data_IF_307072344977
#
_entry.id   IF_307072344977
#
_cell.length_a   1.000
_cell.length_b   1.000
_cell.length_c   1.000
_cell.angle_alpha   90.00
_cell.angle_beta   90.00
_cell.angle_gamma   90.00
#
_symmetry.space_group_name_H-M   'P 1'
#
loop_
_entity.id
_entity.type
_entity.pdbx_description
1 polymer ?
#
# COMPACT_ATOMS: atom_id res chain seq x y z
N UNK A 1 -0.39 -13.70 -10.40
CA UNK A 1 -0.80 -12.06 -10.87
C UNK A 1 -1.92 -11.47 -10.72
N UNK A 2 -3.11 -11.94 -10.85
CA UNK A 2 -4.23 -11.46 -10.51
C UNK A 2 -4.36 -10.88 -9.93
N UNK A 3 -3.83 -11.45 -7.90
CA UNK A 3 -4.47 -10.54 -6.71
C UNK A 3 -3.73 -9.63 -6.48
N UNK A 4 -2.58 -9.16 -7.31
CA UNK A 4 -2.06 -7.85 -7.14
C UNK A 4 -2.55 -7.05 -7.78
N UNK A 5 -3.10 -7.49 -9.01
CA UNK A 5 -4.24 -6.15 -9.88
C UNK A 5 -5.61 -5.56 -8.84
N UNK A 6 -5.78 -6.88 -8.51
CA UNK A 6 -7.42 -7.01 -7.96
C UNK A 6 -7.09 -6.02 -6.82
N UNK A 7 -5.37 -6.02 -6.09
CA UNK A 7 -5.04 -5.10 -4.76
C UNK A 7 -5.33 -3.38 -5.45
N UNK A 8 -4.17 -3.73 -6.87
CA UNK A 8 -3.89 -2.75 -7.15
C UNK A 8 -5.70 -1.98 -7.59
N UNK A 9 -6.20 -2.22 -8.34
CA UNK A 9 -7.90 -2.00 -8.44
C UNK A 9 -8.32 -1.66 -7.11
N UNK A 10 -8.12 -2.08 -6.31
CA UNK A 10 -8.55 -1.24 -4.86
C UNK A 10 -8.36 -0.30 -4.65
N UNK A 11 -7.52 0.78 -5.01
CA UNK A 11 -7.21 1.93 -4.45
C UNK A 11 -7.91 2.63 -5.46
N UNK A 12 -7.77 3.66 -4.84
CA UNK A 12 -8.67 5.05 -5.86
C UNK A 12 -7.55 5.37 -6.67
N UNK A 13 -7.61 5.63 -8.38
CA UNK A 13 -6.95 6.55 -9.13
C UNK A 13 -7.01 7.29 -9.68
N UNK A 14 -5.96 8.32 -10.20
CA UNK A 14 -6.81 9.34 -11.15
C UNK A 14 -7.45 8.81 -12.67
N UNK A 15 -6.86 9.93 -13.56
CA UNK A 15 -7.32 9.77 -14.95
C UNK A 15 -7.06 9.06 -15.47
N UNK A 16 -5.10 9.02 -14.88
CA UNK A 16 -4.42 8.26 -15.89
C UNK A 16 -3.91 6.66 -15.30
N UNK A 17 -5.10 6.33 -14.36
CA UNK A 17 -5.07 4.89 -13.60
C UNK A 17 -3.94 4.49 -12.65
N UNK A 18 -3.53 5.66 -12.36
CA UNK A 18 -2.38 5.69 -11.37
C UNK A 18 -2.56 6.09 -10.81
N UNK A 19 -2.05 6.04 -8.91
CA UNK A 19 -2.33 6.25 -7.80
C UNK A 19 -1.71 7.76 -7.63
N UNK A 20 -2.46 8.49 -7.50
CA UNK A 20 -1.36 9.82 -6.72
C UNK A 20 -2.14 9.85 -5.27
N UNK A 21 -1.57 11.06 -4.72
CA UNK A 21 -1.63 11.65 -3.34
C UNK A 21 -3.05 11.21 -2.88
N UNK A 22 -3.68 11.65 -3.67
CA UNK A 22 -5.14 12.00 -3.13
C UNK A 22 -5.92 10.84 -3.39
N UNK A 23 -5.24 9.49 -4.07
CA UNK A 23 -6.08 8.59 -4.43
C UNK A 23 -5.42 7.69 -3.30
N UNK A 24 -4.42 8.07 -2.53
CA UNK A 24 -3.49 7.32 -1.25
C UNK A 24 -4.79 7.44 -0.60
N UNK A 25 -4.61 8.80 -0.47
CA UNK A 25 -5.52 9.76 1.06
C UNK A 25 -6.97 9.04 0.98
N UNK A 26 -7.66 8.99 -0.05
CA UNK A 26 -9.06 8.54 -0.08
C UNK A 26 -8.90 6.95 0.39
N UNK A 27 -7.74 5.69 -0.46
CA UNK A 27 -7.99 4.46 -0.07
C UNK A 27 -7.89 4.24 1.52
N UNK A 28 -6.67 4.76 2.27
CA UNK A 28 -6.07 5.12 3.47
C UNK A 28 -7.67 5.75 4.41
N UNK A 29 -8.41 6.61 4.32
CA UNK A 29 -9.80 7.02 4.45
C UNK A 29 -10.75 5.70 4.97
N UNK A 30 -11.06 5.14 3.55
CA UNK A 30 -11.62 4.39 2.90
C UNK A 30 -11.85 2.95 4.15
N UNK A 31 -10.02 2.59 4.63
CA UNK A 31 -9.91 1.73 5.24
C UNK A 31 -9.85 2.16 6.91
N UNK A 32 -10.48 3.43 7.02
CA UNK A 32 -10.42 3.75 8.45
C UNK A 32 -9.21 3.73 9.35
N UNK A 33 -7.91 4.17 8.00
CA UNK A 33 -6.69 4.09 8.44
C UNK A 33 -6.72 6.14 8.78
N UNK A 34 -6.18 6.16 9.84
CA UNK A 34 -5.44 7.60 9.89
C UNK A 34 -3.97 8.38 10.02
N UNK A 35 -3.88 8.90 8.77
CA UNK A 35 -2.33 8.86 8.39
C UNK A 35 -2.59 11.04 7.96
N UNK A 36 -1.45 11.48 8.70
CA UNK A 36 -1.26 12.93 8.16
C UNK A 36 -1.24 13.20 6.80
N UNK A 37 -1.47 13.85 6.02
CA UNK A 37 -0.72 14.52 4.82
C UNK A 37 0.25 14.03 4.17
N UNK A 38 1.44 14.56 5.35
CA UNK A 38 2.98 14.61 5.76
C UNK A 38 3.19 13.03 4.99
N UNK A 39 2.61 12.35 5.70
CA UNK A 39 2.98 10.55 5.70
C UNK A 39 2.63 10.45 4.76
N UNK A 40 1.60 10.39 4.54
CA UNK A 40 0.72 9.81 2.83
C UNK A 40 1.61 10.20 1.54
N UNK A 41 2.12 11.37 1.63
CA UNK A 41 3.35 12.12 0.87
C UNK A 41 4.71 11.19 0.64
N UNK A 42 5.25 11.15 2.15
CA UNK A 42 6.81 10.26 2.09
C UNK A 42 6.53 9.02 1.47
N UNK A 43 5.21 8.47 2.04
CA UNK A 43 4.81 7.09 1.48
C UNK A 43 4.59 7.11 -0.37
N UNK A 44 3.90 7.87 -0.89
CA UNK A 44 3.77 7.86 -1.97
C UNK A 44 5.25 8.16 -2.46
N UNK A 45 6.19 9.47 -2.47
CA UNK A 45 7.47 9.39 -2.47
C UNK A 45 8.12 7.98 -2.53
N UNK A 46 7.81 7.55 -1.44
CA UNK A 46 8.80 5.79 -1.52
C UNK A 46 8.62 5.07 -2.35
N UNK A 47 7.13 5.39 -2.54
CA UNK A 47 6.55 3.79 -3.21
C UNK A 47 6.77 4.51 -4.92
N UNK A 48 7.03 5.80 -5.64
CA UNK A 48 7.01 6.73 -6.92
C UNK A 48 8.40 6.27 -6.84
N UNK A 49 8.81 4.77 -7.54
CA UNK A 49 9.82 4.40 -7.85
C UNK A 49 10.78 5.51 -9.63
N UNK A 50 9.75 5.78 -9.99
CA UNK A 50 10.48 6.45 -11.55
C UNK A 50 9.98 7.88 -11.16
N UNK A 51 9.89 8.58 -9.85
CA UNK A 51 9.70 9.61 -9.55
C UNK A 51 8.45 11.10 -10.36
N UNK A 52 7.72 10.38 -11.09
CA UNK A 52 6.16 11.12 -11.55
C UNK A 52 5.45 11.59 -10.54
N UNK A 53 5.47 11.61 -9.90
CA UNK A 53 4.83 12.17 -8.68
C UNK A 53 2.95 10.89 -7.99
N UNK A 54 3.38 10.13 -9.12
CA UNK A 54 2.26 8.86 -8.77
C UNK A 54 2.64 7.41 -8.83
N UNK A 55 1.78 6.33 -8.43
CA UNK A 55 2.36 5.08 -8.53
C UNK A 55 1.44 4.01 -9.22
N UNK A 56 2.20 4.05 -10.33
CA UNK A 56 1.80 2.73 -11.50
C UNK A 56 1.96 1.46 -10.92
N UNK A 57 1.37 0.66 -11.73
CA UNK A 57 1.04 -0.89 -11.60
C UNK A 57 2.64 -1.50 -11.32
N UNK A 58 3.55 -1.09 -12.01
CA UNK A 58 5.34 -1.41 -12.41
C UNK A 58 5.49 -0.80 -10.56
N UNK A 59 5.33 0.11 -10.17
CA UNK A 59 6.21 0.66 -8.91
C UNK A 59 5.50 0.07 -7.62
N UNK A 60 3.81 -0.17 -8.10
CA UNK A 60 3.51 -0.60 -6.89
C UNK A 60 3.99 -2.47 -6.84
N UNK A 61 3.93 -3.07 -7.69
CA UNK A 61 4.59 -4.47 -7.37
C UNK A 61 5.82 -4.58 -7.57
N UNK A 62 6.81 -3.42 -8.01
CA UNK A 62 8.52 -3.59 -7.21
C UNK A 62 8.63 -3.27 -5.83
N UNK A 63 7.60 -2.42 -4.95
CA UNK A 63 7.49 -2.19 -3.54
C UNK A 63 7.35 -3.39 -3.11
N UNK A 64 6.56 -4.13 -3.48
CA UNK A 64 5.88 -5.33 -2.80
C UNK A 64 6.78 -6.71 -3.06
N UNK A 65 7.69 -6.49 -4.10
CA UNK A 65 8.13 -7.26 -4.12
C UNK A 65 9.51 -7.26 -3.71
N UNK A 66 9.96 -5.96 -3.42
CA UNK A 66 11.07 -5.27 -2.47
C UNK A 66 11.20 -6.47 -1.01
N UNK A 67 12.25 -6.94 -1.27
CA UNK A 67 12.57 -7.60 0.12
C UNK A 67 12.80 -7.47 1.37
N UNK A 68 13.34 -5.85 1.45
CA UNK A 68 14.18 -5.01 2.30
C UNK A 68 12.55 -4.43 3.02
N UNK A 69 11.97 -4.23 1.98
CA UNK A 69 10.72 -3.69 2.58
C UNK A 69 9.45 -4.55 2.99
N UNK A 70 9.78 -5.88 2.40
CA UNK A 70 8.95 -6.59 2.98
C UNK A 70 9.14 -7.49 4.72
N UNK A 71 10.64 -7.63 4.59
CA UNK A 71 11.32 -7.77 6.23
C UNK A 71 10.91 -7.03 6.87
N UNK A 72 10.96 -5.54 6.58
CA UNK A 72 10.68 -4.59 7.99
C UNK A 72 9.27 -4.56 8.15
N UNK A 73 8.28 -4.57 7.05
CA UNK A 73 6.96 -4.97 7.16
C UNK A 73 6.98 -6.21 8.15
N UNK A 74 7.30 -7.21 7.92
CA UNK A 74 6.96 -8.67 8.96
C UNK A 74 7.98 -8.48 10.17
N UNK A 75 8.95 -8.04 10.19
CA UNK A 75 9.66 -8.26 11.57
C UNK A 75 9.53 -6.77 12.11
N UNK A 76 8.43 -6.56 13.17
CA UNK A 76 8.37 -5.75 14.16
C UNK A 76 9.26 -5.62 15.08
N UNK A 77 10.01 -4.47 14.88
CA UNK A 77 10.93 -3.68 16.08
C UNK A 77 10.43 -3.04 17.22
N UNK A 78 9.63 -3.44 17.84
CA UNK A 78 8.98 -3.14 19.02
C UNK A 78 8.26 -1.53 19.09
N UNK A 79 6.86 -1.35 18.27
CA UNK A 79 5.93 -0.78 19.06
C UNK A 79 4.69 -0.98 18.21
N UNK A 80 3.51 -1.27 18.91
CA UNK A 80 2.16 -0.57 18.92
C UNK A 80 1.68 0.38 17.70
N UNK A 81 0.30 -0.17 17.57
CA UNK A 81 -0.74 0.41 16.81
C UNK A 81 -0.38 2.09 16.18
N UNK A 82 -0.39 2.57 15.30
CA UNK A 82 -0.72 3.95 14.66
C UNK A 82 0.80 4.72 14.48
N UNK A 83 1.92 4.04 14.70
CA UNK A 83 3.18 5.25 14.50
C UNK A 83 3.30 5.27 12.76
N UNK A 84 2.41 5.62 12.00
CA UNK A 84 2.76 5.79 10.69
C UNK A 84 4.09 7.09 10.19
N UNK A 85 4.06 7.49 11.49
CA UNK A 85 5.56 8.32 11.49
C UNK A 85 7.20 8.20 10.84
N UNK A 86 7.08 7.16 11.31
CA UNK A 86 8.17 6.33 11.78
C UNK A 86 9.25 5.67 10.78
N UNK A 87 8.56 4.90 10.00
CA UNK A 87 8.66 4.05 9.11
C UNK A 87 8.19 4.19 7.42
N UNK A 88 8.42 5.23 6.64
CA UNK A 88 8.05 5.60 5.11
C UNK A 88 8.13 4.45 4.24
N UNK A 89 7.78 3.95 3.65
CA UNK A 89 7.58 2.85 2.34
C UNK A 89 7.28 1.52 2.86
N UNK A 90 6.34 1.50 3.58
CA UNK A 90 5.58 0.21 3.92
C UNK A 90 4.20 0.36 3.90
N UNK A 91 3.77 1.33 3.56
CA UNK A 91 2.55 1.26 3.73
C UNK A 91 0.94 1.17 2.86
N UNK A 92 2.25 0.05 1.81
CA UNK A 92 1.18 -0.25 0.74
C UNK A 92 1.26 -1.86 1.22
N UNK A 93 2.12 -2.60 2.10
CA UNK A 93 1.91 -3.62 2.83
C UNK A 93 1.04 -3.63 3.71
N UNK A 94 0.70 -2.72 4.82
CA UNK A 94 -0.30 -2.02 5.84
C UNK A 94 -1.45 -2.71 5.01
N UNK A 95 -1.69 -1.59 4.11
CA UNK A 95 -3.00 -1.33 3.50
C UNK A 95 -3.22 -2.76 2.74
N UNK A 96 -2.35 -3.75 2.26
CA UNK A 96 -3.13 -4.87 1.73
C UNK A 96 -3.33 -6.35 2.82
N UNK A 97 -2.51 -5.80 4.06
CA UNK A 97 -2.74 -6.68 5.35
C UNK A 97 -4.26 -6.14 5.72
N UNK A 98 -4.19 -5.18 5.78
CA UNK A 98 -5.53 -4.56 6.00
C UNK A 98 -7.11 -4.97 5.34
N UNK A 99 -6.60 -5.04 3.77
CA UNK A 99 -7.80 -5.53 3.10
C UNK A 99 -8.00 -6.89 3.14
N UNK A 100 -6.84 -7.91 3.47
CA UNK A 100 -7.29 -9.12 3.93
C UNK A 100 -7.59 -9.64 5.18
N UNK A 101 -7.30 -8.58 6.52
CA UNK A 101 -8.05 -8.70 7.30
C UNK A 101 -9.66 -8.07 7.21
N UNK A 102 -9.93 -7.00 6.43
CA UNK A 102 -11.56 -6.85 6.13
C UNK A 102 -12.23 -7.28 5.29
N UNK A 103 -11.92 -8.96 4.72
CA UNK A 103 -12.58 -9.46 3.70
C UNK A 103 -12.53 -8.75 2.41
N UNK A 104 -12.06 -7.68 2.11
CA UNK A 104 -12.14 -6.57 1.12
C UNK A 104 -11.90 -6.86 -0.06
N UNK A 105 -11.22 -8.03 -0.01
CA UNK A 105 -10.63 -8.25 -1.41
C UNK A 105 -11.52 -10.34 -1.52
N UNK A 106 -11.88 -10.72 -2.67
CA UNK A 106 -12.75 -11.91 -2.70
C UNK A 106 -11.68 -13.49 -2.13
N UNK A 107 -12.04 -14.26 -1.96
CA UNK A 107 -11.04 -15.16 -0.53
C UNK A 107 -10.38 -16.22 -1.73
N UNK A 108 -10.96 -16.27 -2.96
CA UNK A 108 -10.29 -16.91 -3.97
C UNK A 108 -8.45 -16.11 -4.59
N UNK A 109 -8.40 -14.36 -4.38
CA UNK A 109 -7.84 -13.70 -4.42
C UNK A 109 -6.66 -13.57 -3.38
N UNK A 110 -7.34 -13.72 -2.15
CA UNK A 110 -6.17 -13.65 -1.00
C UNK A 110 -5.64 -14.82 -0.76
N UNK A 111 -5.92 -16.11 -1.26
CA UNK A 111 -5.49 -17.67 -1.25
C UNK A 111 -4.25 -17.64 -2.31
N UNK A 112 -3.95 -16.79 -3.29
CA UNK A 112 -3.03 -16.93 -4.57
C UNK A 112 -2.03 -15.90 -3.50
N UNK A 113 -2.63 -14.65 -2.83
CA UNK A 113 -1.65 -13.75 -2.23
C UNK A 113 -0.43 -14.37 -0.93
N UNK A 114 -1.04 -15.04 -0.31
CA UNK A 114 -0.69 -15.95 0.91
C UNK A 114 0.15 -17.24 0.24
N UNK A 115 0.45 -17.67 -1.08
CA UNK A 115 1.02 -18.97 -1.22
C UNK A 115 2.79 -18.87 -2.18
#
# INVERSE_FOLDING_TARGET
MEAFNDAYNFFNKDKTGCIDLHGLMCTVAKLGMTLSKYDIYNELKCADLDRDGKVNFSDFIKVLTDKDRFLRAVVPEKKTCLDFAGNPGILLFEILSKLVETSALPRKTIMEIVR
#
